data_IF_725840719098
#
_entry.id   IF_725840719098
#
_cell.length_a   1.000
_cell.length_b   1.000
_cell.length_c   1.000
_cell.angle_alpha   90.00
_cell.angle_beta   90.00
_cell.angle_gamma   90.00
#
_symmetry.space_group_name_H-M   'P 1'
#
loop_
_entity.id
_entity.type
_entity.pdbx_description
1 polymer ?
#
# COMPACT_ATOMS: atom_id res chain seq x y z
N UNK A 1 14.44 -19.23 -10.12
CA UNK A 1 13.95 -18.03 -9.65
C UNK A 1 15.57 -17.43 -9.09
N UNK A 2 16.09 -16.12 -9.63
CA UNK A 2 17.33 -15.77 -9.05
C UNK A 2 16.78 -14.80 -7.80
N UNK A 3 18.01 -14.80 -7.39
CA UNK A 3 17.86 -14.44 -5.67
C UNK A 3 18.78 -13.07 -5.70
N UNK A 4 19.07 -12.35 -7.14
CA UNK A 4 19.40 -11.15 -6.95
C UNK A 4 19.13 -10.42 -8.03
N UNK A 5 18.76 -9.05 -7.81
CA UNK A 5 18.27 -8.36 -8.72
C UNK A 5 18.85 -8.29 -10.48
N UNK A 6 18.22 -8.59 -11.21
CA UNK A 6 18.56 -8.72 -13.06
C UNK A 6 19.53 -7.78 -12.91
N UNK A 7 19.58 -6.35 -12.80
CA UNK A 7 20.74 -5.08 -12.42
C UNK A 7 21.08 -4.56 -10.94
N UNK A 8 22.05 -4.05 -10.31
CA UNK A 8 22.24 -3.46 -9.39
C UNK A 8 21.27 -2.22 -9.56
N UNK A 9 20.52 -1.73 -7.92
CA UNK A 9 20.58 -1.03 -7.57
C UNK A 9 21.69 0.26 -8.02
N UNK A 10 21.33 1.69 -8.53
CA UNK A 10 22.27 2.45 -8.64
C UNK A 10 22.21 3.69 -8.08
N UNK A 11 23.55 4.46 -7.91
CA UNK A 11 24.08 5.17 -6.82
C UNK A 11 22.83 6.69 -7.38
N UNK A 12 22.71 6.51 -8.30
CA UNK A 12 21.68 7.80 -8.93
C UNK A 12 20.35 7.71 -8.66
N UNK A 13 19.51 6.29 -8.95
CA UNK A 13 18.47 6.16 -8.45
C UNK A 13 18.77 5.71 -6.65
N UNK A 14 19.34 5.79 -6.28
CA UNK A 14 18.99 5.96 -4.32
C UNK A 14 19.32 7.71 -4.50
N UNK A 15 20.08 7.89 -4.96
CA UNK A 15 19.67 9.43 -4.97
C UNK A 15 18.92 10.28 -4.90
N UNK A 16 18.35 9.76 -6.16
CA UNK A 16 16.74 10.19 -6.19
C UNK A 16 15.70 9.59 -5.65
N UNK A 17 15.72 8.48 -5.16
CA UNK A 17 14.75 8.05 -4.11
C UNK A 17 15.38 9.09 -2.62
N UNK A 18 16.00 9.40 -1.95
CA UNK A 18 16.74 10.05 -1.02
C UNK A 18 15.93 11.86 -1.17
N UNK A 19 16.17 11.77 -2.54
CA UNK A 19 15.96 13.10 -3.08
C UNK A 19 14.18 13.61 -3.25
N UNK A 20 13.90 12.30 -3.53
CA UNK A 20 12.14 12.58 -4.30
C UNK A 20 10.99 11.78 -3.67
N UNK A 21 11.86 10.96 -2.33
CA UNK A 21 11.12 9.97 -2.16
C UNK A 21 10.61 8.95 -2.78
N UNK A 22 10.50 8.89 -3.69
CA UNK A 22 10.10 7.88 -4.69
C UNK A 22 11.50 7.38 -5.72
N UNK A 23 11.52 6.09 -6.28
CA UNK A 23 12.51 5.63 -7.51
C UNK A 23 11.22 4.87 -8.14
N UNK A 24 11.58 4.78 -9.42
CA UNK A 24 11.01 3.38 -10.59
C UNK A 24 12.34 2.88 -11.13
N UNK A 25 12.35 1.93 -10.80
CA UNK A 25 13.51 0.60 -10.99
C UNK A 25 12.93 0.00 -12.25
N UNK A 26 13.80 0.16 -12.85
CA UNK A 26 12.99 -0.74 -14.36
C UNK A 26 14.17 -1.84 -14.68
N UNK A 27 12.98 -2.91 -14.98
CA UNK A 27 14.08 -4.19 -15.18
C UNK A 27 14.55 -4.42 -14.39
N UNK A 28 14.52 -4.84 -13.06
CA UNK A 28 15.21 -5.18 -11.79
C UNK A 28 14.63 -6.71 -11.56
N UNK A 29 13.58 -7.06 -11.91
CA UNK A 29 12.82 -8.44 -11.00
C UNK A 29 12.95 -9.38 -12.46
N UNK A 30 13.02 -10.60 -12.69
CA UNK A 30 12.33 -11.33 -13.68
C UNK A 30 11.22 -12.16 -13.43
N UNK A 31 11.16 -12.41 -14.75
CA UNK A 31 9.88 -12.74 -15.06
C UNK A 31 8.86 -14.23 -14.49
N UNK A 32 9.69 -14.89 -13.86
CA UNK A 32 9.38 -15.93 -13.08
C UNK A 32 8.92 -15.00 -11.94
N UNK A 33 9.90 -14.24 -11.54
CA UNK A 33 9.17 -13.86 -9.87
C UNK A 33 8.02 -12.73 -10.01
N UNK A 34 7.37 -12.19 -11.46
CA UNK A 34 6.40 -11.55 -11.94
C UNK A 34 5.39 -12.67 -12.43
N UNK A 35 5.52 -13.59 -12.97
CA UNK A 35 4.82 -14.90 -13.33
C UNK A 35 4.07 -15.28 -12.05
N UNK A 36 5.14 -15.73 -11.46
CA UNK A 36 4.53 -16.10 -10.05
C UNK A 36 3.67 -15.29 -9.05
N UNK A 37 3.94 -14.38 -9.01
CA UNK A 37 3.00 -13.05 -8.55
C UNK A 37 1.90 -12.93 -8.72
N UNK A 38 1.94 -12.92 -10.04
CA UNK A 38 0.40 -12.75 -10.74
C UNK A 38 -0.56 -13.99 -10.81
N UNK A 39 0.15 -14.90 -10.73
CA UNK A 39 -0.84 -16.13 -10.81
C UNK A 39 -1.08 -16.14 -9.40
N UNK A 40 -0.49 -15.98 -8.18
CA UNK A 40 -0.98 -16.28 -6.96
C UNK A 40 -1.70 -15.07 -6.92
N UNK A 41 -1.56 -13.44 -6.99
CA UNK A 41 -2.59 -12.49 -6.91
C UNK A 41 -4.08 -13.35 -7.50
N UNK A 42 -4.18 -13.90 -9.07
CA UNK A 42 -5.14 -14.35 -9.27
C UNK A 42 -5.99 -15.67 -8.59
N UNK A 43 -5.02 -16.23 -7.80
CA UNK A 43 -5.26 -17.62 -6.95
C UNK A 43 -6.39 -17.01 -5.54
N UNK A 44 -5.25 -16.27 -4.95
CA UNK A 44 -5.69 -15.15 -3.76
C UNK A 44 -7.37 -14.55 -4.18
N UNK A 45 -7.42 -13.66 -5.35
CA UNK A 45 -8.58 -12.89 -6.27
C UNK A 45 -9.72 -13.99 -5.99
N UNK A 46 -9.51 -15.51 -6.26
CA UNK A 46 -10.90 -16.43 -6.26
C UNK A 46 -11.16 -16.92 -5.15
N UNK A 47 -10.28 -17.30 -4.31
CA UNK A 47 -10.06 -17.85 -2.92
C UNK A 47 -9.78 -16.69 -2.17
N UNK A 48 -10.33 -15.57 -1.88
CA UNK A 48 -9.92 -14.76 -0.78
C UNK A 48 -9.49 -15.64 0.82
N UNK A 49 -7.52 -15.30 1.31
CA UNK A 49 -7.91 -15.78 2.56
C UNK A 49 -6.62 -14.51 3.28
N UNK A 50 -7.30 -14.25 4.29
CA UNK A 50 -7.02 -13.41 5.35
C UNK A 50 -7.27 -12.65 5.64
N UNK A 51 -7.06 -11.00 5.89
CA UNK A 51 -7.58 -9.77 6.22
C UNK A 51 -7.85 -9.20 4.52
N UNK A 52 -9.39 -9.28 4.24
CA UNK A 52 -9.68 -9.16 3.13
C UNK A 52 -10.63 -7.88 2.96
N UNK A 53 -10.27 -6.79 2.33
CA UNK A 53 -11.25 -5.82 2.21
C UNK A 53 -11.73 -5.30 0.89
N UNK A 54 -12.80 -5.66 0.30
CA UNK A 54 -14.10 -4.53 -0.58
C UNK A 54 -13.77 -3.38 -0.39
N UNK A 55 -13.09 -2.62 -1.11
CA UNK A 55 -13.56 -1.05 -0.83
C UNK A 55 -14.60 -0.68 -1.65
N UNK A 56 -15.07 -1.29 -2.65
CA UNK A 56 -16.08 -1.21 -3.49
C UNK A 56 -17.71 -1.08 -2.99
N UNK A 57 -17.40 -2.65 -2.28
CA UNK A 57 -18.63 -3.45 -1.34
C UNK A 57 -18.48 -2.56 -0.20
N UNK A 58 -17.65 -1.80 0.38
CA UNK A 58 -17.74 -1.38 1.60
C UNK A 58 -18.22 0.16 1.31
N UNK A 59 -17.80 0.80 0.10
CA UNK A 59 -18.29 2.08 -0.25
C UNK A 59 -19.88 2.02 -0.59
N UNK A 60 -19.73 1.02 -1.45
CA UNK A 60 -22.02 1.00 -1.87
C UNK A 60 -22.52 0.85 -0.98
N UNK A 61 -21.82 -0.07 0.43
CA UNK A 61 -22.70 0.13 1.84
C UNK A 61 -22.87 1.06 2.93
N UNK A 62 -21.76 1.84 2.07
CA UNK A 62 -22.00 3.42 3.49
C UNK A 62 -22.66 4.25 2.75
N UNK A 63 -22.51 4.46 1.28
CA UNK A 63 -23.92 5.12 0.84
C UNK A 63 -24.80 4.83 0.96
N UNK A 64 -25.37 3.36 1.14
CA UNK A 64 -26.74 3.10 1.68
C UNK A 64 -27.37 2.71 2.63
N UNK A 65 -26.32 3.01 3.90
CA UNK A 65 -26.93 3.09 5.20
C UNK A 65 -26.55 4.49 5.99
N UNK A 66 -27.82 5.15 6.33
CA UNK A 66 -27.75 5.56 7.26
C UNK A 66 -27.03 5.65 8.49
N UNK A 67 -26.68 4.61 8.95
CA UNK A 67 -26.33 4.25 10.32
C UNK A 67 -24.99 3.16 10.27
N UNK A 68 -24.05 3.33 10.86
CA UNK A 68 -22.85 2.41 11.28
C UNK A 68 -23.63 0.78 11.91
N UNK A 69 -24.39 1.02 12.69
CA UNK A 69 -24.97 0.31 13.35
C UNK A 69 -25.19 -1.02 12.84
N UNK A 70 -25.91 -0.65 11.59
CA UNK A 70 -25.91 -1.99 10.38
C UNK A 70 -25.12 -2.65 9.74
N UNK A 71 -24.18 -2.34 9.49
CA UNK A 71 -23.04 -2.94 9.20
C UNK A 71 -21.68 -3.47 9.65
N UNK A 72 -22.42 -3.32 11.06
CA UNK A 72 -21.32 -3.82 12.36
C UNK A 72 -21.90 -5.06 13.04
N UNK A 73 -23.45 -5.40 11.97
CA UNK A 73 -24.53 -6.72 13.08
C UNK A 73 -23.20 -8.42 12.70
N UNK A 74 -22.39 -8.19 11.68
CA UNK A 74 -22.17 -9.50 11.59
C UNK A 74 -20.91 -9.40 11.79
N UNK A 75 -20.19 -10.10 13.04
CA UNK A 75 -19.11 -10.47 13.11
C UNK A 75 -17.70 -9.46 13.46
N UNK A 76 -16.90 -9.75 13.03
CA UNK A 76 -15.63 -8.80 12.80
C UNK A 76 -15.44 -7.36 13.87
N UNK A 77 -16.62 -6.58 12.84
CA UNK A 77 -16.45 -5.17 13.40
C UNK A 77 -17.42 -4.75 15.00
N UNK A 78 -17.42 -5.91 15.66
CA UNK A 78 -18.13 -5.52 17.06
C UNK A 78 -16.88 -4.93 17.90
N UNK A 79 -15.51 -5.06 17.37
CA UNK A 79 -14.76 -4.78 17.97
C UNK A 79 -14.76 -2.97 18.21
N UNK A 80 -14.47 -2.63 19.55
CA UNK A 80 -14.74 -0.76 19.43
C UNK A 80 -13.06 -0.33 18.95
N UNK A 81 -12.46 -1.03 18.97
CA UNK A 81 -11.16 -0.26 18.09
C UNK A 81 -10.80 -0.57 16.83
N UNK A 82 -11.40 -1.76 16.12
CA UNK A 82 -11.56 -2.16 14.93
C UNK A 82 -12.82 -0.34 14.34
N UNK A 83 -13.97 -0.61 14.74
CA UNK A 83 -14.78 0.80 14.68
C UNK A 83 -13.90 2.05 14.61
N UNK A 84 -13.40 2.30 15.48
CA UNK A 84 -12.43 3.29 15.25
C UNK A 84 -11.88 3.76 13.77
N UNK A 85 -11.28 2.12 13.20
CA UNK A 85 -10.67 2.27 12.39
C UNK A 85 -11.51 2.89 11.03
N UNK A 86 -12.51 2.33 11.12
CA UNK A 86 -13.48 2.65 9.66
C UNK A 86 -15.07 2.92 10.30
N UNK A 87 -15.20 4.38 9.96
CA UNK A 87 -16.24 5.04 10.61
C UNK A 87 -17.07 4.56 9.08
N UNK A 88 -18.25 3.84 8.94
CA UNK A 88 -18.40 3.93 7.08
C UNK A 88 -19.61 5.07 7.21
N UNK A 89 -20.26 5.99 8.02
CA UNK A 89 -20.44 7.72 8.41
C UNK A 89 -19.78 8.28 7.45
N UNK A 90 -18.52 8.13 7.75
CA UNK A 90 -17.11 9.16 7.27
C UNK A 90 -16.99 9.13 5.73
N UNK A 91 -16.88 7.85 5.66
CA UNK A 91 -16.73 7.02 4.11
C UNK A 91 -17.83 7.78 3.19
N UNK A 92 -19.09 7.75 3.57
CA UNK A 92 -20.36 7.15 2.71
C UNK A 92 -20.31 9.12 1.94
N UNK A 93 -19.64 10.10 2.69
CA UNK A 93 -20.28 11.48 2.04
C UNK A 93 -19.01 11.55 1.35
N UNK A 94 -17.82 11.19 1.19
CA UNK A 94 -16.44 11.57 0.11
C UNK A 94 -15.81 10.41 -0.42
N UNK A 95 -16.39 9.13 -0.66
CA UNK A 95 -15.64 8.50 -1.79
C UNK A 95 -15.19 8.77 -3.00
N UNK A 96 -14.40 8.81 -3.06
CA UNK A 96 -13.42 9.21 -4.29
C UNK A 96 -13.91 7.64 -5.30
N UNK A 97 -14.31 8.53 -6.22
CA UNK A 97 -15.07 8.15 -7.54
C UNK A 97 -14.45 8.48 -8.73
N UNK A 98 -14.28 7.81 -10.09
CA UNK A 98 -14.52 8.33 -11.35
C UNK A 98 -15.51 8.15 -11.84
N UNK A 99 -16.14 9.48 -12.81
CA UNK A 99 -17.17 9.01 -13.65
C UNK A 99 -16.72 8.53 -15.14
N UNK A 100 -17.27 7.23 -14.87
CA UNK A 100 -16.89 6.77 -15.93
C UNK A 100 -18.19 5.86 -16.54
N UNK A 101 -18.16 6.52 -17.69
CA UNK A 101 -19.37 6.06 -18.66
C UNK A 101 -19.80 4.20 -18.91
N UNK A 102 -19.99 3.67 -17.92
CA UNK A 102 -20.42 2.19 -17.72
C UNK A 102 -21.25 1.81 -19.06
N UNK A 103 -21.75 1.87 -19.77
CA UNK A 103 -23.19 1.48 -20.51
C UNK A 103 -22.86 -0.08 -20.29
N UNK A 104 -23.87 -0.91 -19.96
CA UNK A 104 -23.62 -2.64 -20.10
C UNK A 104 -22.41 -3.02 -19.87
N UNK A 105 -21.42 -2.55 -18.44
CA UNK A 105 -20.60 -3.31 -18.42
C UNK A 105 -20.49 -3.65 -16.76
N UNK A 106 -19.89 -5.01 -16.11
CA UNK A 106 -19.73 -5.63 -15.02
C UNK A 106 -19.16 -4.34 -14.33
N UNK A 107 -19.25 -3.47 -13.29
CA UNK A 107 -17.87 -3.28 -12.72
C UNK A 107 -17.17 -3.28 -11.85
N UNK A 108 -16.03 -3.46 -12.24
CA UNK A 108 -14.77 -4.15 -10.94
C UNK A 108 -14.87 -3.55 -9.88
N UNK A 109 -14.61 -4.59 -8.54
CA UNK A 109 -14.35 -4.20 -7.24
C UNK A 109 -12.67 -4.29 -7.09
N UNK A 110 -12.81 -2.09 -6.06
CA UNK A 110 -11.36 -2.58 -5.63
C UNK A 110 -11.19 -3.67 -4.64
N UNK A 111 -10.43 -4.17 -4.53
CA UNK A 111 -9.85 -5.64 -3.75
C UNK A 111 -8.77 -5.37 -3.38
N UNK A 112 -8.35 -5.30 -1.85
CA UNK A 112 -7.34 -5.13 -0.96
C UNK A 112 -6.91 -6.34 0.37
N UNK A 113 -5.66 -6.81 -0.24
CA UNK A 113 -5.04 -8.28 0.37
C UNK A 113 -4.25 -7.56 1.19
N UNK A 114 -3.81 -8.02 2.86
CA UNK A 114 -2.80 -7.60 3.40
C UNK A 114 -2.64 -9.11 4.45
N UNK A 115 -1.15 -8.93 4.54
CA UNK A 115 -0.62 -10.02 5.65
C UNK A 115 -0.51 -11.00 4.83
N UNK A 116 -1.02 -11.29 3.55
CA UNK A 116 -0.20 -12.40 2.74
C UNK A 116 0.67 -13.22 2.90
N UNK A 117 1.92 -12.40 3.09
CA UNK A 117 3.27 -13.53 3.17
C UNK A 117 3.49 -14.40 4.15
N UNK A 118 2.43 -13.92 5.55
CA UNK A 118 2.34 -14.50 6.61
C UNK A 118 1.51 -16.16 6.15
N UNK A 119 0.47 -16.19 5.36
CA UNK A 119 -0.06 -17.50 5.30
C UNK A 119 -0.43 -17.95 3.64
N UNK A 120 0.57 -17.40 2.56
CA UNK A 120 0.60 -17.71 1.14
C UNK A 120 2.35 -17.72 0.86
N UNK A 121 2.89 -19.27 0.72
CA UNK A 121 3.70 -19.49 0.65
C UNK A 121 4.65 -18.55 -0.94
N UNK A 122 3.70 -18.85 -1.61
CA UNK A 122 4.51 -17.88 -3.27
C UNK A 122 4.92 -16.00 -2.81
N UNK A 123 3.58 -16.00 -1.62
CA UNK A 123 3.81 -14.43 -1.66
C UNK A 123 5.33 -14.26 -0.43
N UNK A 124 5.38 -15.84 0.72
CA UNK A 124 6.52 -15.49 1.69
C UNK A 124 7.74 -15.18 0.85
N UNK A 125 7.54 -16.76 -0.39
CA UNK A 125 8.94 -16.74 -0.86
C UNK A 125 9.26 -15.32 -1.55
N UNK A 126 8.20 -14.51 -2.34
CA UNK A 126 8.47 -13.02 -2.97
C UNK A 126 8.97 -12.23 -1.75
N UNK A 127 8.71 -12.34 -0.55
CA UNK A 127 8.98 -10.80 0.18
C UNK A 127 10.66 -11.36 0.95
N UNK A 128 10.56 -12.54 1.57
CA UNK A 128 11.57 -12.93 1.98
C UNK A 128 12.98 -13.56 1.08
N UNK A 129 12.30 -14.12 -0.01
CA UNK A 129 13.40 -15.01 -0.28
C UNK A 129 13.99 -14.61 -1.76
N UNK A 130 13.59 -13.54 -2.49
CA UNK A 130 13.44 -12.51 -4.03
C UNK A 130 14.66 -11.61 -4.09
N UNK A 131 14.84 -10.79 -4.84
CA UNK A 131 15.80 -9.66 -4.70
C UNK A 131 15.50 -8.57 -4.23
N UNK A 132 14.01 -8.36 -3.85
CA UNK A 132 13.31 -7.17 -3.20
C UNK A 132 13.91 -7.02 -1.68
N UNK A 133 14.23 -8.18 -0.73
CA UNK A 133 14.98 -7.18 0.47
C UNK A 133 16.18 -6.78 -0.20
N UNK A 134 17.00 -6.97 -1.17
CA UNK A 134 18.66 -6.72 -1.12
C UNK A 134 18.14 -5.28 -2.20
N UNK A 135 17.34 -4.58 -2.57
CA UNK A 135 17.00 -3.59 -3.42
C UNK A 135 16.13 -2.66 -1.97
N UNK A 136 15.45 -3.11 -1.09
CA UNK A 136 15.45 -2.31 -0.25
C UNK A 136 16.39 -1.91 0.68
N UNK A 137 17.09 -3.18 1.12
CA UNK A 137 18.51 -2.36 1.68
C UNK A 137 19.70 -1.60 1.16
N UNK A 138 19.61 -1.73 -0.25
CA UNK A 138 20.05 -0.86 -0.56
C UNK A 138 19.72 0.91 -0.88
N UNK A 139 18.56 0.80 -1.36
CA UNK A 139 17.66 2.27 -1.02
C UNK A 139 17.74 2.55 0.22
N UNK A 140 17.30 1.79 1.08
CA UNK A 140 17.45 2.40 2.62
C UNK A 140 18.93 2.68 3.02
N UNK A 141 19.59 2.25 2.47
CA UNK A 141 21.40 2.38 3.13
C UNK A 141 21.37 1.41 4.50
N UNK A 142 20.33 0.33 4.51
CA UNK A 142 20.27 -0.23 5.82
C UNK A 142 21.13 -1.64 5.85
N UNK A 143 21.29 -2.08 7.36
CA UNK A 143 22.22 -3.19 7.25
C UNK A 143 21.29 -4.20 7.35
N UNK A 144 20.39 -4.20 7.72
CA UNK A 144 19.82 -4.92 8.12
C UNK A 144 18.23 -4.38 7.22
N UNK A 145 17.13 -5.98 7.01
CA UNK A 145 15.93 -5.46 6.24
C UNK A 145 14.83 -5.96 7.45
N UNK A 146 14.02 -5.72 7.80
CA UNK A 146 13.06 -6.19 8.08
C UNK A 146 11.33 -6.03 7.30
N UNK A 147 10.43 -7.19 7.00
CA UNK A 147 9.56 -7.06 6.31
C UNK A 147 8.31 -6.71 7.78
N UNK A 148 7.76 -6.03 7.37
CA UNK A 148 6.61 -6.30 8.88
C UNK A 148 4.97 -6.10 7.99
N UNK A 149 4.49 -5.71 6.72
CA UNK A 149 3.32 -6.12 5.98
C UNK A 149 3.24 -6.51 4.71
N UNK A 150 2.30 -6.76 4.20
CA UNK A 150 2.46 -6.22 2.46
C UNK A 150 0.73 -6.07 2.49
N UNK A 151 0.61 -5.33 1.27
CA UNK A 151 -0.86 -5.10 0.44
C UNK A 151 -0.80 -5.42 -1.06
N UNK A 152 -1.81 -6.53 -1.53
CA UNK A 152 -1.85 -6.89 -2.54
C UNK A 152 -3.16 -5.88 -2.95
N UNK A 153 -2.94 -5.64 -3.99
CA UNK A 153 -4.14 -4.05 -4.69
C UNK A 153 -4.56 -4.94 -5.83
N UNK A 154 -6.10 -5.05 -5.71
CA UNK A 154 -6.40 -5.39 -7.25
C UNK A 154 -7.76 -4.73 -7.50
N UNK A 155 -7.66 -3.65 -9.01
CA UNK A 155 -8.56 -3.03 -9.67
C UNK A 155 -8.99 -3.57 -10.82
N UNK A 156 -9.67 -4.61 -10.86
CA UNK A 156 -10.37 -5.39 -12.22
C UNK A 156 -10.72 -3.81 -13.32
N UNK A 157 -11.60 -4.28 -14.47
CA UNK A 157 -11.74 -3.58 -15.53
C UNK A 157 -12.95 -2.42 -14.94
N UNK A 158 -13.06 -1.32 -14.96
CA UNK A 158 -14.43 -0.37 -14.56
C UNK A 158 -14.32 -0.10 -13.12
N UNK A 159 -13.00 -0.59 -12.32
CA UNK A 159 -13.12 -0.07 -10.77
C UNK A 159 -13.05 1.39 -10.79
N UNK A 160 -14.23 1.44 -10.20
CA UNK A 160 -14.06 3.66 -10.06
C UNK A 160 -13.30 3.75 -8.89
N UNK A 161 -12.98 3.26 -7.84
CA UNK A 161 -12.58 3.77 -6.77
C UNK A 161 -11.12 4.00 -6.64
N UNK A 162 -10.84 4.99 -6.70
CA UNK A 162 -9.86 6.21 -6.18
C UNK A 162 -9.07 5.44 -4.94
N UNK A 163 -7.37 5.46 -4.83
CA UNK A 163 -7.05 5.70 -3.51
C UNK A 163 -6.64 7.19 -3.03
N UNK A 164 -7.60 7.41 -2.17
CA UNK A 164 -7.23 9.15 -1.90
C UNK A 164 -5.12 9.35 -1.37
N UNK A 165 -5.22 10.41 -1.54
CA UNK A 165 -3.82 10.93 -0.94
C UNK A 165 -3.61 10.41 0.63
N UNK A 166 -2.55 9.87 0.41
CA UNK A 166 -2.42 9.30 1.95
C UNK A 166 -0.81 9.09 2.44
N UNK A 167 -0.28 9.28 3.35
CA UNK A 167 1.20 8.71 3.79
C UNK A 167 0.86 7.03 4.64
N UNK A 168 1.94 6.08 3.99
CA UNK A 168 1.58 4.97 4.20
C UNK A 168 2.36 5.27 6.10
N UNK A 169 3.14 5.66 6.49
CA UNK A 169 3.43 5.82 7.86
C UNK A 169 2.61 5.79 8.54
N UNK A 170 1.50 6.81 8.82
CA UNK A 170 0.24 6.50 9.69
C UNK A 170 -0.69 5.32 10.06
N UNK A 171 0.00 4.33 9.25
CA UNK A 171 -1.42 3.01 8.98
C UNK A 171 -0.36 2.01 9.23
N UNK A 172 0.83 2.22 9.79
CA UNK A 172 1.77 1.48 10.57
C UNK A 172 2.25 1.56 11.53
N UNK A 173 2.30 0.36 13.17
CA UNK A 173 3.08 0.68 13.89
C UNK A 173 4.55 0.62 13.79
N UNK A 174 5.42 1.39 13.13
CA UNK A 174 6.53 1.73 12.94
C UNK A 174 6.72 2.83 12.62
N UNK A 175 8.32 3.04 13.27
CA UNK A 175 8.68 4.57 13.03
C UNK A 175 10.33 4.68 12.94
N UNK A 176 11.06 5.28 12.31
CA UNK A 176 12.25 4.98 11.67
C UNK A 176 12.13 6.18 10.34
N UNK A 177 13.22 6.52 10.13
CA UNK A 177 14.02 6.82 8.48
C UNK A 177 13.84 5.78 7.32
N UNK A 178 14.51 4.43 7.88
CA UNK A 178 14.45 3.83 7.16
C UNK A 178 13.22 2.74 6.67
N UNK A 179 12.58 3.53 6.29
CA UNK A 179 11.22 2.83 5.75
C UNK A 179 10.96 2.95 4.30
N UNK A 180 10.38 2.00 3.66
CA UNK A 180 9.55 2.29 2.37
C UNK A 180 8.60 1.41 1.82
N UNK A 181 8.13 1.14 1.12
CA UNK A 181 7.52 0.38 0.59
C UNK A 181 7.93 0.10 -0.76
N UNK A 182 7.56 -1.26 -1.42
CA UNK A 182 8.07 -1.73 -2.66
C UNK A 182 6.91 -2.11 -3.23
N UNK A 183 6.36 -1.70 -4.52
CA UNK A 183 5.39 -2.11 -5.46
C UNK A 183 5.92 -2.53 -6.53
N UNK A 184 5.34 -3.68 -6.75
CA UNK A 184 5.30 -4.79 -7.39
C UNK A 184 4.26 -4.70 -8.37
N UNK A 185 4.28 -4.18 -9.62
CA UNK A 185 3.21 -4.27 -10.62
C UNK A 185 3.39 -6.01 -11.60
N UNK A 186 2.07 -6.82 -11.53
CA UNK A 186 2.37 -7.40 -12.22
C UNK A 186 1.38 -7.34 -14.07
N UNK A 187 0.85 -6.44 -14.43
CA UNK A 187 0.31 -5.28 -15.24
C UNK A 187 0.57 -4.26 -15.48
N UNK A 188 1.13 -4.13 -17.17
CA UNK A 188 1.60 -2.79 -17.26
C UNK A 188 0.52 -1.67 -16.90
N UNK A 189 1.18 -0.93 -16.15
CA UNK A 189 0.00 0.35 -15.50
C UNK A 189 0.16 1.47 -16.83
N UNK A 190 -1.27 2.18 -17.16
CA UNK A 190 -0.87 3.82 -17.95
C UNK A 190 -1.90 4.41 -17.57
N UNK A 191 -1.68 5.55 -17.71
CA UNK A 191 -2.97 6.75 -17.36
C UNK A 191 -4.10 6.06 -17.28
N UNK A 192 -4.74 5.73 -18.19
CA UNK A 192 -6.12 5.11 -18.39
C UNK A 192 -6.26 4.06 -17.41
N UNK A 193 -5.32 3.14 -16.60
CA UNK A 193 -5.72 2.57 -15.30
C UNK A 193 -5.48 3.04 -13.98
N UNK A 194 -5.54 4.81 -14.07
CA UNK A 194 -5.00 5.04 -12.47
C UNK A 194 -3.64 5.16 -12.00
N UNK A 195 -2.68 4.91 -12.81
CA UNK A 195 -1.36 4.62 -12.03
C UNK A 195 -1.12 5.57 -10.48
N UNK A 196 -0.32 4.69 -9.74
CA UNK A 196 0.04 5.58 -8.26
C UNK A 196 1.15 7.05 -9.08
N UNK A 197 0.44 8.26 -8.58
CA UNK A 197 0.72 9.32 -8.35
C UNK A 197 1.73 9.54 -6.89
N UNK A 198 2.59 10.36 -6.96
CA UNK A 198 3.81 10.20 -6.05
C UNK A 198 4.22 11.81 -5.42
N UNK A 199 3.33 12.85 -4.44
CA UNK A 199 4.07 14.08 -3.84
C UNK A 199 5.55 14.45 -3.78
N UNK A 200 6.79 14.71 -5.01
CA UNK A 200 8.11 14.43 -4.83
C UNK A 200 8.57 15.47 -3.81
N UNK A 201 9.41 14.72 -2.76
CA UNK A 201 9.95 15.50 -2.11
C UNK A 201 8.81 15.69 -0.22
N UNK A 202 7.78 15.38 -0.52
CA UNK A 202 6.82 15.29 0.59
C UNK A 202 7.37 14.68 1.86
N UNK A 203 8.52 13.63 1.66
CA UNK A 203 8.69 12.68 2.56
C UNK A 203 9.84 13.45 3.52
N UNK A 204 10.01 14.59 3.28
CA UNK A 204 11.14 15.50 3.94
C UNK A 204 10.38 16.77 4.80
N UNK A 205 8.92 16.88 4.63
CA UNK A 205 8.37 18.02 5.27
C UNK A 205 8.29 17.78 6.70
N UNK A 206 8.77 16.76 7.40
CA UNK A 206 8.61 16.60 8.60
C UNK A 206 7.10 16.40 9.27
N UNK A 207 6.23 16.70 8.17
CA UNK A 207 4.50 16.69 8.81
C UNK A 207 4.12 15.13 8.82
N UNK A 208 3.37 14.70 9.43
CA UNK A 208 2.37 13.34 10.18
C UNK A 208 1.05 14.05 9.71
N UNK A 209 0.88 13.46 8.54
CA UNK A 209 -0.90 13.51 8.01
C UNK A 209 -1.69 12.59 8.51
N UNK A 210 -2.76 13.34 8.75
CA UNK A 210 -4.06 12.17 9.54
C UNK A 210 -4.20 10.93 8.38
N UNK A 211 -4.40 10.02 9.27
CA UNK A 211 -5.20 9.05 8.30
C UNK A 211 -6.32 8.96 8.11
N UNK A 212 -6.47 8.61 6.69
CA UNK A 212 -7.27 8.60 5.95
C UNK A 212 -8.36 7.12 5.66
N UNK A 213 -9.23 7.18 5.16
CA UNK A 213 -10.30 6.06 4.94
C UNK A 213 -9.82 5.10 3.76
N UNK A 214 -8.66 5.87 2.75
CA UNK A 214 -8.33 4.98 1.89
C UNK A 214 -8.86 5.24 0.41
N UNK A 215 -10.17 4.84 0.17
CA UNK A 215 -10.76 5.54 -0.81
C UNK A 215 -11.97 7.06 -0.29
N UNK A 216 -11.58 7.65 0.67
CA UNK A 216 -11.63 8.95 0.97
C UNK A 216 -10.94 9.62 2.02
N UNK A 217 -10.99 10.99 1.27
CA UNK A 217 -10.01 11.75 1.57
C UNK A 217 -10.80 12.02 2.92
N UNK A 218 -11.58 12.10 3.83
CA UNK A 218 -12.17 12.15 5.20
C UNK A 218 -11.11 11.82 5.94
N UNK A 219 -10.00 12.64 6.85
CA UNK A 219 -9.16 12.03 7.90
C UNK A 219 -9.61 11.49 9.44
N UNK A 220 -9.21 10.43 10.08
CA UNK A 220 -9.95 10.21 10.99
C UNK A 220 -9.47 10.91 12.21
N UNK A 221 -11.09 11.58 12.69
CA UNK A 221 -11.53 13.16 13.29
C UNK A 221 -10.15 12.57 14.66
N UNK A 222 -10.44 11.78 15.17
CA UNK A 222 -9.19 11.65 16.62
C UNK A 222 -8.26 11.68 16.62
N UNK A 223 -7.60 11.60 14.88
CA UNK A 223 -6.11 11.46 14.74
C UNK A 223 -5.82 13.23 14.69
N UNK A 224 -4.28 13.79 15.37
CA UNK A 224 -4.00 14.77 15.88
C UNK A 224 -3.16 14.94 14.61
N UNK A 225 -3.07 14.21 13.20
CA UNK A 225 -2.06 14.82 12.28
C UNK A 225 -2.61 16.10 11.63
N UNK A 226 -1.67 16.38 10.95
CA UNK A 226 -2.15 17.59 9.65
C UNK A 226 -3.30 17.14 8.82
N UNK A 227 -3.87 18.08 8.23
CA UNK A 227 -4.71 17.69 7.14
C UNK A 227 -3.91 17.62 5.62
N UNK A 228 -4.31 16.58 5.47
CA UNK A 228 -3.35 16.40 3.80
C UNK A 228 -3.98 17.95 2.98
N UNK A 229 -2.83 18.02 2.22
CA UNK A 229 -3.18 19.37 1.18
C UNK A 229 -4.14 18.65 0.16
N UNK A 230 -4.90 19.56 -0.76
CA UNK A 230 -5.55 19.25 -1.39
C UNK A 230 -5.44 19.02 -2.94
N UNK A 231 -5.16 17.68 -3.12
CA UNK A 231 -4.05 17.63 -3.87
C UNK A 231 -4.94 17.30 -5.26
N UNK A 232 -6.26 16.68 -4.96
CA UNK A 232 -6.89 16.04 -5.94
C UNK A 232 -7.74 17.04 -6.65
N UNK A 233 -7.79 16.91 -7.84
CA UNK A 233 -7.66 17.64 -8.83
C UNK A 233 -7.16 19.21 -9.14
N UNK A 234 -6.23 19.09 -8.58
CA UNK A 234 -4.68 20.48 -8.31
C UNK A 234 -3.29 19.99 -8.30
N UNK A 235 -3.11 19.02 -8.97
CA UNK A 235 -1.73 18.01 -9.23
C UNK A 235 -1.19 18.70 -10.37
N UNK A 236 -1.61 20.29 -10.67
CA UNK A 236 -0.89 20.58 -11.69
C UNK A 236 0.01 21.83 -10.71
N UNK A 237 -0.37 22.28 -9.62
CA UNK A 237 -0.25 22.98 -8.23
C UNK A 237 1.06 21.93 -7.56
N UNK A 238 1.07 21.31 -7.77
CA UNK A 238 2.11 20.45 -6.73
C UNK A 238 2.84 19.28 -7.81
N UNK A 239 4.11 19.16 -7.02
CA UNK A 239 5.37 18.61 -8.03
C UNK A 239 4.71 16.88 -7.86
N UNK A 240 3.50 16.57 -8.35
CA UNK A 240 3.41 15.20 -8.49
C UNK A 240 3.56 14.88 -9.71
N UNK A 241 4.12 13.30 -9.73
CA UNK A 241 4.85 12.54 -11.08
C UNK A 241 3.95 11.16 -10.75
N UNK A 242 3.06 10.45 -12.10
CA UNK A 242 2.94 9.80 -11.95
C UNK A 242 3.85 8.11 -12.38
N UNK A 243 3.76 7.53 -12.31
CA UNK A 243 4.66 6.46 -12.03
C UNK A 243 3.83 5.03 -13.41
N UNK A 244 4.46 4.84 -14.54
CA UNK A 244 3.93 3.73 -15.30
C UNK A 244 4.83 2.91 -15.58
N UNK A 245 4.86 1.69 -14.28
CA UNK A 245 5.67 0.91 -14.73
C UNK A 245 5.05 -0.50 -15.58
N UNK A 246 6.13 -1.60 -15.76
CA UNK A 246 5.35 -2.53 -16.61
C UNK A 246 6.13 -3.91 -15.69
N UNK A 247 5.63 -4.86 -16.10
CA UNK A 247 6.22 -6.21 -15.13
C UNK A 247 7.39 -6.41 -15.68
N UNK A 248 8.12 -6.44 -14.57
CA UNK A 248 9.43 -6.33 -14.34
C UNK A 248 10.39 -5.65 -14.01
N UNK A 249 9.45 -4.25 -13.33
CA UNK A 249 10.10 -2.83 -12.90
C UNK A 249 9.30 -3.22 -11.49
N UNK A 250 9.97 -1.74 -10.56
CA UNK A 250 9.24 -1.87 -9.19
C UNK A 250 9.04 -0.24 -9.10
N UNK A 251 8.41 0.17 -8.32
CA UNK A 251 8.63 1.50 -7.82
C UNK A 251 8.58 1.30 -6.30
N UNK A 252 8.96 2.14 -5.91
CA UNK A 252 9.70 2.01 -4.46
C UNK A 252 9.86 3.26 -3.59
N UNK A 253 8.55 3.29 -2.77
CA UNK A 253 8.35 4.90 -2.05
C UNK A 253 9.17 4.42 -0.90
N UNK A 254 9.15 6.26 0.08
CA UNK A 254 9.44 6.17 1.25
C UNK A 254 8.33 6.19 1.85
N UNK A 255 7.67 5.22 3.33
CA UNK A 255 6.16 5.42 3.81
C UNK A 255 6.06 6.97 4.37
N UNK A 256 6.89 7.94 4.29
CA UNK A 256 6.15 9.51 4.22
C UNK A 256 5.61 10.07 3.38
N UNK A 257 5.39 8.97 2.26
CA UNK A 257 5.77 9.73 0.60
C UNK A 257 4.25 9.96 0.71
N UNK A 258 3.78 11.13 0.28
CA UNK A 258 2.34 11.81 -0.34
C UNK A 258 2.36 10.83 -1.53
N UNK A 259 1.24 9.96 -1.65
CA UNK A 259 0.55 9.10 -3.02
C UNK A 259 -0.85 9.07 -2.50
N UNK A 260 -0.96 8.73 -4.06
CA UNK A 260 -2.67 8.40 -4.15
C UNK A 260 -2.77 7.86 -5.60
N UNK A 261 -3.83 7.08 -5.87
CA UNK A 261 -3.77 6.66 -7.32
C UNK A 261 -5.57 7.03 -8.06
N UNK A 262 -5.50 6.74 -9.12
CA UNK A 262 -6.64 6.41 -9.50
C UNK A 262 -7.62 5.92 -9.84
N UNK A 263 -8.58 5.39 -10.23
CA UNK A 263 -9.41 4.18 -10.53
C UNK A 263 -9.05 3.98 -11.94
N UNK A 264 -9.67 1.97 -11.98
CA UNK A 264 -8.99 1.26 -13.08
C UNK A 264 -10.37 1.73 -14.15
N UNK A 265 -9.97 2.76 -15.44
CA UNK A 265 -11.15 3.05 -16.43
C UNK A 265 -10.88 1.62 -17.85
N UNK A 266 -9.82 1.38 -17.60
CA UNK A 266 -9.54 0.00 -18.74
C UNK A 266 -10.73 -0.96 -19.02
N UNK A 267 -11.14 -1.02 -20.02
CA UNK A 267 -12.21 -1.73 -20.89
C UNK A 267 -11.98 -3.35 -20.12
N UNK A 268 -10.40 -3.90 -20.21
CA UNK A 268 -10.16 -5.15 -20.45
C UNK A 268 -8.91 -5.96 -19.40
N UNK A 269 -8.28 -4.84 -18.87
CA UNK A 269 -7.02 -5.08 -18.15
C UNK A 269 -7.61 -4.91 -16.76
N UNK A 270 -7.62 -5.46 -16.12
CA UNK A 270 -7.20 -5.46 -14.22
C UNK A 270 -5.61 -5.06 -14.48
N UNK A 271 -6.00 -4.03 -13.16
CA UNK A 271 -4.47 -3.71 -12.65
C UNK A 271 -3.85 -4.09 -11.12
N UNK A 272 -3.14 -4.63 -11.24
CA UNK A 272 -2.63 -6.02 -10.28
C UNK A 272 -1.28 -5.64 -9.49
N UNK A 273 -1.28 -5.41 -8.39
CA UNK A 273 0.60 -5.25 -7.64
C UNK A 273 0.03 -5.53 -6.42
N UNK A 274 1.40 -5.86 -5.68
CA UNK A 274 1.85 -6.18 -4.53
C UNK A 274 2.80 -5.22 -3.80
N UNK A 275 2.19 -4.40 -2.68
CA UNK A 275 3.12 -3.29 -2.45
C UNK A 275 3.52 -3.86 -1.02
N UNK A 276 5.32 -4.26 -1.23
CA UNK A 276 5.94 -4.60 0.16
C UNK A 276 6.15 -3.69 1.01
N UNK A 277 6.29 -3.86 2.79
CA UNK A 277 6.89 -2.53 3.43
C UNK A 277 8.07 -3.41 4.36
N UNK A 278 8.92 -3.09 3.77
CA UNK A 278 10.10 -3.21 4.70
C UNK A 278 10.68 -2.01 5.41
N UNK A 279 11.23 -2.30 6.71
CA UNK A 279 11.62 -1.15 7.90
C UNK A 279 13.49 -1.67 7.80
N UNK A 280 14.40 -0.78 8.12
CA UNK A 280 15.30 -0.79 8.13
C UNK A 280 16.32 -0.95 10.12
N UNK A 281 17.35 -0.44 9.99
CA UNK A 281 18.50 -0.89 11.42
C UNK A 281 17.87 0.51 12.63
N UNK A 282 17.17 1.41 11.80
CA UNK A 282 16.78 2.56 12.83
C UNK A 282 15.72 2.02 12.98
N UNK A 283 14.41 1.46 12.58
CA UNK A 283 12.87 1.06 12.84
C UNK A 283 12.70 0.96 14.12
N UNK A 284 11.86 1.29 14.65
CA UNK A 284 10.91 0.95 16.22
C UNK A 284 9.84 0.77 15.78
N UNK A 285 9.42 -0.18 17.05
CA UNK A 285 8.15 -0.17 17.18
C UNK A 285 7.15 1.03 18.17
N UNK A 286 6.06 1.62 17.47
CA UNK A 286 5.24 2.60 18.08
C UNK A 286 3.77 2.34 17.71
N UNK A 287 3.34 1.92 18.90
CA UNK A 287 1.75 1.98 18.81
C UNK A 287 1.00 3.56 18.31
N UNK A 288 0.65 3.13 17.52
CA UNK A 288 -0.03 4.00 16.70
C UNK A 288 -2.08 4.08 16.96
N UNK A 289 -2.29 4.66 17.51
CA UNK A 289 -4.13 4.48 18.26
C UNK A 289 -5.29 4.49 16.96
N UNK A 290 -4.53 4.96 15.97
CA UNK A 290 -5.58 5.22 14.28
C UNK A 290 -5.25 4.28 12.96
N UNK A 291 -4.05 3.46 13.50
CA UNK A 291 -3.75 2.44 12.81
C UNK A 291 -4.69 1.09 12.44
N UNK A 292 -4.61 0.30 11.96
CA UNK A 292 -5.32 -0.80 12.05
C UNK A 292 -4.50 -1.89 13.21
N UNK A 293 -5.49 -2.30 14.12
CA UNK A 293 -4.71 -3.33 14.68
C UNK A 293 -4.22 -4.10 14.09
N UNK A 294 -2.88 -4.69 14.96
CA UNK A 294 -1.59 -5.60 14.35
C UNK A 294 -1.23 -6.25 15.37
N UNK A 295 -1.30 -8.10 15.61
CA UNK A 295 -0.94 -8.78 16.58
C UNK A 295 0.62 -8.66 17.33
N UNK A 296 0.92 -7.73 17.45
CA UNK A 296 2.14 -6.81 17.94
C UNK A 296 2.13 -6.49 19.18
N UNK A 297 1.34 -6.55 19.94
CA UNK A 297 1.02 -5.95 21.09
C UNK A 297 2.05 -6.33 22.24
N UNK A 298 2.66 -7.40 22.08
CA UNK A 298 3.98 -7.47 23.28
C UNK A 298 5.20 -6.73 22.90
N UNK A 299 5.23 -5.92 21.91
CA UNK A 299 6.12 -4.90 21.82
C UNK A 299 5.66 -3.48 22.59
N UNK A 300 6.95 -2.69 23.08
CA UNK A 300 6.52 -1.27 23.72
C UNK A 300 7.27 -0.59 22.78
N UNK A 301 6.47 0.77 22.63
CA UNK A 301 7.42 1.98 22.01
C UNK A 301 8.67 2.35 22.21
N UNK A 302 9.22 2.48 21.14
CA UNK A 302 10.73 2.60 20.83
C UNK A 302 11.32 1.26 21.09
N UNK A 303 10.94 0.01 21.30
CA UNK A 303 11.40 -1.64 20.57
C UNK A 303 11.92 -1.52 19.38
N UNK A 304 12.88 -2.16 19.40
CA UNK A 304 13.33 -2.73 18.00
C UNK A 304 12.67 -3.67 17.59
N UNK A 305 12.49 -3.89 16.23
CA UNK A 305 11.59 -4.76 15.67
C UNK A 305 12.02 -6.69 15.95
N UNK A 306 13.28 -6.96 15.70
CA UNK A 306 13.75 -7.93 16.06
C UNK A 306 13.06 -8.40 17.19
N UNK A 307 12.95 -8.07 18.15
CA UNK A 307 12.44 -8.64 19.74
C UNK A 307 10.43 -9.00 19.04
N UNK A 308 9.79 -8.98 17.74
CA UNK A 308 9.27 -10.28 17.48
C UNK A 308 9.55 -10.64 15.97
N UNK A 309 10.49 -11.63 16.11
CA UNK A 309 11.08 -11.88 14.90
C UNK A 309 9.60 -12.84 13.91
N UNK A 310 8.31 -13.61 14.59
CA UNK A 310 7.49 -14.36 14.26
C UNK A 310 6.74 -13.02 12.89
N UNK A 311 6.10 -11.60 13.78
CA UNK A 311 5.81 -10.63 12.47
C UNK A 311 6.36 -9.71 11.99
N UNK A 312 8.16 -9.24 12.31
CA UNK A 312 9.04 -9.03 11.71
C UNK A 312 9.98 -9.26 11.52
N UNK A 313 10.35 -10.69 10.20
CA UNK A 313 11.22 -11.54 10.43
C UNK A 313 12.55 -10.65 9.57
N UNK A 314 13.52 -10.53 9.98
CA UNK A 314 14.81 -10.38 9.57
C UNK A 314 15.17 -11.12 7.95
N UNK A 315 14.89 -10.31 6.86
CA UNK A 315 15.10 -10.64 5.40
C UNK A 315 16.41 -10.19 4.59
N UNK A 316 16.89 -9.87 5.40
CA UNK A 316 18.23 -9.50 4.55
C UNK A 316 19.51 -9.08 5.99
N UNK A 317 20.41 -8.88 5.80
CA UNK A 317 21.03 -10.09 5.00
C UNK A 317 21.14 -11.71 5.04
N UNK A 318 21.05 -12.06 4.19
CA UNK A 318 20.60 -13.76 4.19
C UNK A 318 22.06 -14.23 4.09
#
# INVERSE_FOLDING_TARGET
MNLRPLRPVTEEEIQKFERDGFVHLENILSDDWVTLLDRTIEALAANPSGQVIDFTTLGMMAEATETVDALVADGEWKDPEKRAWASPAAMANNILREEVAVENAQRGHFVSMTGAFRRCEPINELVCKSPVPEIASRLMRSKKVYVYDDQVLLKPPYTLEKTAWHQDNGYDHVAGDQLLGIRIPTTRETMEMGPVGYLRGSHKDGVIYKVNYFISEVGNERDTGAPIPDIEGHEQDFAVEYCQPQPGDVVVHHLRTLHGAGGNRSKTTARKAITIRYAGDDARFLHRPFAPPQDVFHLKNGDPLDLDPANHPVVWPR
#
